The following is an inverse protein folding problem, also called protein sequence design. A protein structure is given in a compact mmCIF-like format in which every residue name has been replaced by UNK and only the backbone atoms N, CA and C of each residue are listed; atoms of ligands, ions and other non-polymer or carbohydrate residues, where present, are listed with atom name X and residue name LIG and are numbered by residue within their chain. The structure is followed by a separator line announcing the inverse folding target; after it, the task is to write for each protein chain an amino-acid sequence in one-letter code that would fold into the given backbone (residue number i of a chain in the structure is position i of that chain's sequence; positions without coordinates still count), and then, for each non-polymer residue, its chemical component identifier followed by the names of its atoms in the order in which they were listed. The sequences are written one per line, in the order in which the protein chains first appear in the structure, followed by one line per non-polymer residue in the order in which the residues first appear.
data_IF_603706388358
#
_entry.id   IF_603706388358
#
_cell.length_a   1.000
_cell.length_b   1.000
_cell.length_c   1.000
_cell.angle_alpha   90.00
_cell.angle_beta   90.00
_cell.angle_gamma   90.00
#
_symmetry.space_group_name_H-M   'P 1'
#
loop_
_entity.id
_entity.type
_entity.pdbx_description
1 polymer ?
#
# COMPACT_ATOMS: atom_id res chain seq x y z
N UNK A 1 -66.39 -42.29 68.90
CA UNK A 1 -65.63 -43.96 68.55
C UNK A 1 -64.44 -43.22 68.23
N UNK A 2 -63.43 -43.34 68.95
CA UNK A 2 -62.42 -44.45 69.07
C UNK A 2 -61.19 -44.62 67.95
N UNK A 3 -60.36 -43.47 67.67
CA UNK A 3 -59.14 -44.25 69.03
C UNK A 3 -57.95 -44.12 67.59
N UNK A 4 -56.42 -44.36 68.17
CA UNK A 4 -55.26 -44.66 67.71
C UNK A 4 -53.84 -43.77 67.44
N UNK A 5 -53.17 -44.07 68.28
CA UNK A 5 -51.98 -43.81 68.61
C UNK A 5 -50.88 -43.94 67.81
N UNK A 6 -49.69 -43.31 67.24
CA UNK A 6 -48.58 -43.72 66.33
C UNK A 6 -47.19 -42.73 66.80
N UNK A 7 -46.90 -43.23 67.88
CA UNK A 7 -45.46 -43.29 68.38
C UNK A 7 -44.20 -43.53 67.49
N UNK A 8 -43.54 -42.10 66.76
CA UNK A 8 -42.28 -43.52 65.87
C UNK A 8 -41.23 -42.19 66.05
N UNK A 9 -40.57 -42.56 66.67
CA UNK A 9 -38.85 -42.08 67.28
C UNK A 9 -38.33 -43.13 65.80
N UNK A 10 -37.49 -42.04 65.03
CA UNK A 10 -35.91 -42.83 64.86
C UNK A 10 -35.28 -41.79 63.74
N UNK A 11 -34.10 -41.71 64.22
CA UNK A 11 -32.69 -41.20 63.50
C UNK A 11 -32.22 -39.90 63.20
N UNK A 12 -31.37 -39.28 64.01
CA UNK A 12 -30.32 -38.34 63.51
C UNK A 12 -29.85 -39.16 62.30
N UNK A 13 -29.35 -38.60 61.14
CA UNK A 13 -28.79 -39.30 60.15
C UNK A 13 -27.83 -37.62 59.43
N UNK A 14 -27.09 -37.48 60.46
CA UNK A 14 -25.11 -36.90 59.31
C UNK A 14 -26.17 -35.24 58.54
N UNK A 15 -26.44 -34.20 59.35
CA UNK A 15 -26.10 -33.25 58.62
C UNK A 15 -24.90 -32.94 58.10
N UNK A 16 -23.85 -33.88 58.31
CA UNK A 16 -21.77 -33.59 57.53
C UNK A 16 -22.07 -33.83 56.25
N UNK A 17 -23.00 -34.27 55.41
CA UNK A 17 -22.95 -35.27 54.35
C UNK A 17 -23.48 -33.57 53.88
N UNK A 18 -24.56 -33.18 53.75
CA UNK A 18 -25.26 -31.75 53.02
C UNK A 18 -23.77 -30.83 52.99
N UNK A 19 -23.38 -30.31 53.86
CA UNK A 19 -22.08 -29.69 53.97
C UNK A 19 -21.33 -29.91 52.96
N UNK A 20 -20.88 -31.07 52.79
CA UNK A 20 -19.85 -31.70 51.91
C UNK A 20 -20.25 -31.49 50.34
N UNK A 21 -21.29 -31.62 49.88
CA UNK A 21 -21.93 -31.87 48.60
C UNK A 21 -21.99 -30.03 48.09
N UNK A 22 -22.37 -29.84 49.27
CA UNK A 22 -22.88 -27.78 48.67
C UNK A 22 -21.31 -27.24 48.79
N UNK A 23 -20.29 -27.88 49.46
CA UNK A 23 -18.39 -26.95 49.21
C UNK A 23 -18.43 -27.21 47.84
N UNK A 24 -18.71 -28.68 47.32
CA UNK A 24 -18.09 -29.34 46.00
C UNK A 24 -18.31 -28.47 45.00
N UNK A 25 -19.84 -27.92 44.63
CA UNK A 25 -20.45 -26.90 43.61
C UNK A 25 -19.61 -25.75 43.39
N UNK A 26 -18.83 -25.30 44.34
CA UNK A 26 -18.17 -23.94 43.74
C UNK A 26 -16.73 -24.04 43.76
N UNK A 27 -16.14 -25.64 43.51
CA UNK A 27 -14.44 -25.75 42.76
C UNK A 27 -14.99 -26.08 41.50
N UNK A 28 -16.21 -26.08 40.79
CA UNK A 28 -16.30 -26.34 39.82
C UNK A 28 -15.12 -25.23 38.40
N UNK A 29 -14.34 -26.38 37.82
CA UNK A 29 -12.89 -25.32 37.29
C UNK A 29 -13.14 -24.40 36.68
N UNK A 30 -13.19 -22.68 37.15
CA UNK A 30 -13.30 -22.07 35.76
C UNK A 30 -13.31 -22.80 34.39
N UNK A 31 -14.35 -22.64 33.33
CA UNK A 31 -14.15 -23.68 32.30
C UNK A 31 -13.06 -22.08 31.66
N UNK A 32 -11.45 -23.07 30.95
CA UNK A 32 -10.98 -21.86 30.77
C UNK A 32 -11.55 -21.72 29.02
N UNK A 33 -11.53 -20.57 28.83
CA UNK A 33 -12.19 -20.32 27.61
C UNK A 33 -11.19 -20.11 26.63
N UNK A 34 -11.30 -21.23 26.02
CA UNK A 34 -10.03 -21.62 25.07
C UNK A 34 -10.67 -20.46 23.90
N UNK A 35 -9.43 -20.03 23.56
CA UNK A 35 -9.85 -19.15 21.79
C UNK A 35 -10.41 -19.75 20.87
N UNK A 36 -11.57 -18.70 20.58
CA UNK A 36 -12.55 -19.30 19.89
C UNK A 36 -12.45 -18.30 18.81
N UNK A 37 -12.12 -18.01 17.85
CA UNK A 37 -11.74 -17.38 16.47
C UNK A 37 -13.39 -17.08 15.89
N UNK A 38 -14.04 -16.08 15.82
CA UNK A 38 -14.95 -15.73 14.70
C UNK A 38 -14.58 -16.21 13.28
N UNK A 39 -14.69 -16.68 12.31
CA UNK A 39 -14.82 -17.13 11.21
C UNK A 39 -14.62 -15.34 10.03
N UNK A 40 -13.41 -15.49 9.69
CA UNK A 40 -13.28 -14.15 8.55
C UNK A 40 -12.37 -14.55 7.53
N UNK A 41 -12.68 -14.17 6.56
CA UNK A 41 -12.32 -14.27 5.54
C UNK A 41 -10.56 -13.71 5.33
N UNK A 42 -9.57 -13.59 4.53
CA UNK A 42 -8.24 -12.89 4.73
C UNK A 42 -8.69 -11.54 3.77
N UNK A 43 -9.67 -11.07 3.04
CA UNK A 43 -10.29 -9.71 3.09
C UNK A 43 -10.36 -9.02 3.84
N UNK A 44 -11.71 -9.85 4.78
CA UNK A 44 -11.96 -9.43 6.41
C UNK A 44 -10.88 -9.08 7.05
N UNK A 45 -9.81 -9.68 6.81
CA UNK A 45 -8.77 -9.21 8.12
C UNK A 45 -7.46 -8.17 7.74
N UNK A 46 -7.49 -8.35 6.38
CA UNK A 46 -6.90 -7.30 5.65
C UNK A 46 -7.73 -5.63 6.13
N UNK A 47 -8.91 -5.68 5.58
CA UNK A 47 -9.49 -4.57 5.92
C UNK A 47 -9.26 -3.73 7.21
N UNK A 48 -9.85 -4.68 8.18
CA UNK A 48 -9.34 -4.60 9.82
C UNK A 48 -8.42 -4.31 9.84
N UNK A 49 -7.25 -4.85 9.31
CA UNK A 49 -5.69 -4.60 9.86
C UNK A 49 -5.28 -3.47 9.52
N UNK A 50 -4.57 -2.42 10.80
CA UNK A 50 -4.48 -0.84 10.65
C UNK A 50 -2.73 -1.21 9.45
N UNK A 51 -1.62 -2.66 9.74
CA UNK A 51 -0.48 -3.02 8.95
C UNK A 51 -0.71 -4.23 8.48
N UNK A 52 0.02 -4.58 6.93
CA UNK A 52 -0.31 -6.30 6.58
C UNK A 52 1.18 -6.01 5.82
N UNK A 53 1.83 -6.84 6.36
CA UNK A 53 3.28 -7.51 6.23
C UNK A 53 3.83 -9.14 6.35
N UNK A 54 4.55 -9.43 5.70
CA UNK A 54 5.47 -10.39 6.03
C UNK A 54 6.67 -9.94 6.05
N UNK A 55 6.99 -10.65 7.68
CA UNK A 55 8.25 -10.61 8.33
C UNK A 55 8.78 -11.17 9.25
N UNK A 56 9.77 -11.25 9.48
CA UNK A 56 11.47 -12.46 9.75
C UNK A 56 10.98 -11.79 11.40
N UNK A 57 10.23 -12.81 12.33
CA UNK A 57 10.13 -12.81 13.79
C UNK A 57 12.31 -12.75 13.99
N UNK A 58 12.32 -11.24 14.42
CA UNK A 58 13.92 -11.18 14.94
C UNK A 58 13.95 -11.22 16.82
N UNK A 59 13.15 -10.80 17.57
CA UNK A 59 13.45 -10.81 18.55
C UNK A 59 11.88 -11.06 19.64
N UNK A 60 11.54 -11.77 20.67
CA UNK A 60 10.56 -11.38 21.27
C UNK A 60 11.16 -11.46 22.90
N UNK A 61 10.37 -10.44 23.42
CA UNK A 61 10.91 -9.64 25.08
C UNK A 61 8.98 -10.29 25.67
N UNK A 62 9.50 -10.69 26.61
CA UNK A 62 8.53 -10.77 27.99
C UNK A 62 7.96 -9.95 29.01
N UNK A 63 6.86 -9.11 28.36
CA UNK A 63 6.79 -7.72 29.36
C UNK A 63 5.30 -7.96 29.60
N UNK A 64 5.65 -8.06 31.26
CA UNK A 64 4.29 -8.44 32.14
C UNK A 64 3.74 -9.69 31.90
N UNK A 65 2.31 -9.85 31.75
CA UNK A 65 1.54 -10.87 31.40
C UNK A 65 1.59 -11.81 29.91
N UNK A 66 2.56 -10.73 28.85
CA UNK A 66 2.54 -10.61 27.07
C UNK A 66 3.39 -10.50 26.53
N UNK A 67 3.94 -10.83 25.35
CA UNK A 67 5.09 -11.23 24.50
C UNK A 67 4.98 -9.58 23.48
N UNK A 68 6.32 -9.39 23.25
CA UNK A 68 6.56 -7.86 22.68
C UNK A 68 7.06 -8.71 21.32
N UNK A 69 6.99 -9.16 20.50
CA UNK A 69 7.65 -9.70 19.10
C UNK A 69 8.05 -8.57 18.31
N UNK A 70 8.74 -8.69 17.83
CA UNK A 70 9.99 -7.31 16.79
C UNK A 70 9.98 -8.19 15.57
N UNK A 71 9.90 -7.79 14.31
CA UNK A 71 10.02 -8.13 13.16
C UNK A 71 10.87 -7.43 12.39
N UNK A 72 11.28 -7.57 11.44
CA UNK A 72 12.25 -7.13 10.19
C UNK A 72 10.89 -7.46 9.22
N UNK A 73 10.38 -6.18 8.64
CA UNK A 73 9.24 -6.75 7.45
C UNK A 73 10.58 -7.15 5.99
N UNK A 74 9.64 -7.66 5.70
CA UNK A 74 10.07 -8.67 4.29
C UNK A 74 9.34 -7.97 2.79
N UNK A 75 8.19 -7.80 3.16
CA UNK A 75 7.33 -7.21 2.12
C UNK A 75 5.99 -6.36 3.26
N UNK A 76 5.70 -5.07 2.80
CA UNK A 76 5.09 -4.47 3.26
C UNK A 76 3.77 -4.37 2.03
N UNK A 77 2.33 -4.94 2.41
CA UNK A 77 1.22 -4.63 1.81
C UNK A 77 0.53 -3.45 2.17
N UNK A 78 -0.03 -3.44 3.61
CA UNK A 78 -0.49 -2.18 3.79
C UNK A 78 0.33 -1.76 5.15
N UNK A 79 1.09 -0.16 4.60
CA UNK A 79 1.86 0.14 5.45
C UNK A 79 1.06 0.69 6.55
N UNK A 80 1.53 0.71 7.98
CA UNK A 80 1.04 2.16 9.03
C UNK A 80 1.97 3.18 8.72
N UNK A 81 0.84 4.45 9.08
CA UNK A 81 1.59 6.06 9.38
C UNK A 81 2.76 6.23 10.25
N UNK A 82 2.59 5.13 11.18
CA UNK A 82 3.63 5.19 12.53
C UNK A 82 3.91 3.96 12.69
N UNK A 83 5.70 3.40 12.12
CA UNK A 83 5.84 2.23 12.56
C UNK A 83 5.94 2.08 14.17
N UNK A 84 5.20 0.48 13.84
CA UNK A 84 5.15 0.44 15.56
C UNK A 84 5.80 -0.53 15.80
N UNK A 85 7.07 -1.17 15.57
CA UNK A 85 8.06 -1.53 15.83
C UNK A 85 7.77 -2.87 16.82
N UNK A 86 6.60 -2.57 17.74
CA UNK A 86 6.72 -3.55 18.92
C UNK A 86 5.56 -4.40 18.65
N UNK A 87 4.55 -5.55 19.03
CA UNK A 87 3.82 -6.20 18.23
C UNK A 87 3.47 -7.15 20.03
N UNK A 88 2.59 -6.82 20.54
CA UNK A 88 2.30 -7.54 21.28
C UNK A 88 0.96 -8.65 21.71
N UNK A 89 1.42 -9.72 22.12
CA UNK A 89 0.60 -11.15 21.83
C UNK A 89 0.43 -11.85 23.37
N UNK A 90 -0.66 -12.59 23.40
CA UNK A 90 -0.43 -13.24 24.63
C UNK A 90 0.63 -14.55 24.45
N UNK A 91 0.87 -14.76 25.90
CA UNK A 91 1.90 -15.78 25.81
C UNK A 91 1.41 -17.74 25.40
N UNK A 92 0.24 -17.50 25.03
CA UNK A 92 -0.21 -19.47 24.26
C UNK A 92 -1.39 -19.32 23.65
N UNK A 93 -1.37 -20.11 23.18
CA UNK A 93 -2.45 -20.11 21.89
C UNK A 93 -3.69 -20.26 22.50
N UNK A 94 -3.96 -20.96 23.78
CA UNK A 94 -5.49 -20.81 24.91
C UNK A 94 -5.67 -19.63 24.98
N UNK A 95 -4.87 -18.46 24.94
CA UNK A 95 -5.50 -17.50 25.17
C UNK A 95 -5.33 -16.50 23.66
N UNK A 96 -5.54 -17.02 22.74
CA UNK A 96 -5.00 -16.75 21.45
C UNK A 96 -3.67 -15.92 21.06
N UNK A 97 -2.70 -16.49 21.57
CA UNK A 97 -1.31 -15.35 21.61
C UNK A 97 -0.49 -16.65 20.17
N UNK A 98 0.27 -15.52 19.62
CA UNK A 98 1.03 -16.06 18.10
C UNK A 98 1.96 -17.01 18.79
N UNK A 99 2.24 -18.68 17.94
CA UNK A 99 3.64 -19.34 18.27
C UNK A 99 4.75 -18.53 18.21
N UNK A 100 5.60 -18.41 18.94
CA UNK A 100 6.87 -17.91 18.74
C UNK A 100 7.74 -18.49 18.18
N UNK A 101 8.35 -18.89 17.12
CA UNK A 101 9.26 -19.40 16.25
C UNK A 101 10.58 -18.18 15.74
N UNK A 102 11.13 -17.78 16.58
CA UNK A 102 12.30 -16.80 16.42
C UNK A 102 13.37 -17.74 14.50
N UNK A 103 13.37 -16.30 13.88
CA UNK A 103 14.28 -16.43 12.81
C UNK A 103 12.99 -16.81 11.47
N UNK A 104 11.36 -17.97 11.89
CA UNK A 104 10.74 -18.21 11.00
C UNK A 104 9.76 -16.33 9.91
N UNK A 105 9.40 -16.79 9.04
CA UNK A 105 8.82 -15.70 8.67
C UNK A 105 7.14 -16.00 8.85
N UNK A 106 6.56 -15.04 8.90
CA UNK A 106 5.18 -15.12 9.28
C UNK A 106 3.92 -14.05 8.41
N UNK A 107 3.29 -14.51 8.32
CA UNK A 107 2.01 -13.03 7.89
C UNK A 107 1.18 -12.34 9.24
N UNK A 108 1.53 -10.97 8.98
CA UNK A 108 1.41 -10.23 10.61
C UNK A 108 0.66 -9.48 9.80
N UNK A 109 -0.84 -9.62 10.79
CA UNK A 109 -2.20 -8.59 10.60
C UNK A 109 -2.08 -7.95 11.80
N UNK A 110 -1.76 -6.76 11.63
CA UNK A 110 -1.75 -5.66 13.10
C UNK A 110 -3.05 -5.10 13.47
N UNK A 111 -3.77 -5.50 14.35
CA UNK A 111 -4.80 -4.60 14.69
C UNK A 111 -4.13 -3.74 16.22
N UNK A 112 -4.66 -2.38 15.74
CA UNK A 112 -4.63 -1.06 16.86
C UNK A 112 -5.70 -1.26 18.13
N UNK A 113 -5.06 -1.76 19.10
CA UNK A 113 -7.01 -1.71 20.13
C UNK A 113 -6.60 -0.10 20.39
N UNK A 114 -8.04 0.43 20.08
CA UNK A 114 -8.25 1.33 20.40
C UNK A 114 -8.09 2.30 22.11
N UNK A 115 -8.13 1.79 22.83
CA UNK A 115 -7.94 2.27 23.79
C UNK A 115 -6.63 3.00 24.27
N UNK A 116 -5.47 2.72 23.60
CA UNK A 116 -4.21 2.83 23.55
C UNK A 116 -3.32 2.67 22.65
N UNK A 117 -3.80 2.45 21.32
CA UNK A 117 -3.28 2.30 20.49
C UNK A 117 -1.55 1.25 20.20
N UNK A 118 -1.83 0.35 20.92
CA UNK A 118 -0.65 -0.28 21.04
C UNK A 118 -1.22 -1.49 19.78
N UNK A 119 0.09 -2.10 19.15
CA UNK A 119 -0.09 -3.31 17.75
C UNK A 119 -0.45 -4.70 18.31
N UNK A 120 -1.63 -5.14 18.30
CA UNK A 120 -1.83 -6.35 18.79
C UNK A 120 -1.60 -7.86 17.70
N UNK A 121 -1.11 -8.57 18.51
CA UNK A 121 -1.46 -9.74 16.93
C UNK A 121 -1.84 -10.82 17.62
N UNK A 122 -2.80 -11.67 16.95
CA UNK A 122 -3.53 -13.13 17.61
C UNK A 122 -3.71 -13.62 16.36
N UNK A 123 -3.60 -15.49 16.84
CA UNK A 123 -4.67 -16.14 15.38
C UNK A 123 -5.81 -15.82 15.22
N UNK A 124 -6.65 -14.97 15.87
CA UNK A 124 -7.76 -14.60 15.23
C UNK A 124 -7.84 -13.49 14.38
N UNK A 125 -6.53 -12.76 14.78
CA UNK A 125 -6.27 -11.48 13.29
C UNK A 125 -5.17 -11.89 12.18
N UNK A 126 -5.08 -13.67 12.31
CA UNK A 126 -4.80 -14.49 10.84
C UNK A 126 -3.15 -14.33 10.62
N UNK A 127 -2.64 -13.54 11.49
CA UNK A 127 -1.30 -13.59 12.34
C UNK A 127 -0.69 -15.11 12.26
N UNK A 128 0.17 -15.64 11.67
CA UNK A 128 1.04 -17.52 12.09
C UNK A 128 1.74 -17.26 11.07
N UNK A 129 2.40 -18.15 11.67
CA UNK A 129 3.90 -18.78 10.79
C UNK A 129 3.43 -18.68 8.86
N UNK A 130 4.16 -18.40 8.50
CA UNK A 130 4.34 -18.73 6.76
C UNK A 130 5.78 -19.75 6.21
N UNK A 131 7.08 -19.38 7.09
CA UNK A 131 7.56 -20.29 6.86
C UNK A 131 8.97 -20.70 7.29
N UNK A 132 9.52 -21.75 7.75
CA UNK A 132 10.34 -22.18 8.91
C UNK A 132 9.52 -22.48 10.01
N UNK A 133 9.32 -22.78 10.40
CA UNK A 133 8.47 -24.52 11.21
C UNK A 133 7.61 -25.47 11.19
N UNK A 134 7.81 -26.33 11.83
CA UNK A 134 7.34 -27.62 11.54
C UNK A 134 5.78 -27.48 11.54
N UNK A 135 4.72 -26.05 12.06
CA UNK A 135 3.69 -25.81 12.05
C UNK A 135 2.31 -26.29 11.53
N UNK A 136 1.63 -26.68 11.34
CA UNK A 136 0.32 -26.53 10.39
C UNK A 136 -0.28 -25.85 11.43
N UNK A 137 -0.81 -24.43 10.37
CA UNK A 137 -1.82 -23.19 10.75
C UNK A 137 -3.26 -23.83 10.83
N UNK A 138 -3.23 -24.02 12.36
CA UNK A 138 -4.69 -24.04 12.46
C UNK A 138 -5.83 -22.97 12.61
N UNK A 139 -6.51 -22.76 11.85
CA UNK A 139 -7.72 -21.97 11.70
C UNK A 139 -7.59 -20.86 10.28
N UNK A 140 -6.74 -21.18 8.89
CA UNK A 140 -6.34 -21.00 7.96
C UNK A 140 -6.39 -22.00 6.81
N UNK A 141 -7.73 -22.85 6.62
CA UNK A 141 -7.82 -24.13 5.91
C UNK A 141 -6.94 -23.89 4.65
N UNK A 142 -5.47 -24.26 5.12
CA UNK A 142 -4.63 -25.70 4.46
C UNK A 142 -4.14 -24.52 2.83
N UNK A 143 -4.09 -22.69 2.78
CA UNK A 143 -3.42 -22.62 1.80
C UNK A 143 -1.80 -22.32 2.00
N UNK A 144 -1.04 -23.42 1.09
CA UNK A 144 0.36 -23.11 0.91
C UNK A 144 0.82 -22.10 1.06
N UNK A 145 1.91 -21.50 2.15
CA UNK A 145 2.28 -20.54 1.69
C UNK A 145 2.72 -19.03 0.60
N UNK A 146 2.60 -19.78 -0.02
CA UNK A 146 2.79 -19.26 -1.76
C UNK A 146 1.42 -18.49 -2.12
N UNK A 147 0.06 -19.40 -1.99
CA UNK A 147 -1.24 -18.67 -1.96
C UNK A 147 -1.22 -17.97 -1.20
N UNK A 148 -0.89 -17.62 -0.04
CA UNK A 148 -1.37 -16.90 1.05
C UNK A 148 -0.55 -15.08 0.31
N UNK A 149 0.70 -15.56 -0.46
CA UNK A 149 1.36 -14.11 -0.82
C UNK A 149 0.72 -13.83 -2.18
N UNK A 150 -0.06 -14.64 -2.55
CA UNK A 150 -0.32 -14.24 -3.93
C UNK A 150 -2.07 -13.50 -3.56
N UNK A 151 -2.79 -14.14 -2.26
CA UNK A 151 -4.02 -13.83 -2.39
C UNK A 151 -3.45 -12.10 -2.10
N UNK A 152 -2.93 -11.39 -0.41
CA UNK A 152 -2.42 -10.18 0.14
C UNK A 152 -2.03 -9.40 -1.53
N UNK A 153 -1.08 -9.96 -2.32
CA UNK A 153 -0.96 -9.31 -3.39
C UNK A 153 -1.99 -8.46 -4.22
N UNK A 154 -2.98 -9.40 -4.48
CA UNK A 154 -4.49 -9.45 -5.13
C UNK A 154 -5.18 -8.03 -4.20
N UNK A 155 -5.34 -8.31 -2.89
CA UNK A 155 -5.84 -7.55 -1.90
C UNK A 155 -4.93 -5.52 -1.99
N UNK A 156 -4.06 -6.08 -1.70
CA UNK A 156 -3.05 -4.61 -2.04
C UNK A 156 -3.19 -4.03 -3.15
N UNK A 157 -3.06 -5.24 -4.18
CA UNK A 157 -2.70 -4.74 -5.71
C UNK A 157 -4.37 -3.54 -6.00
N UNK A 158 -5.44 -4.67 -5.64
CA UNK A 158 -6.61 -4.32 -5.45
C UNK A 158 -7.20 -2.16 -5.06
N UNK A 159 -6.47 -2.03 -3.89
CA UNK A 159 -6.14 -1.08 -2.98
C UNK A 159 -5.59 -0.12 -3.45
N UNK A 160 -4.66 -0.61 -4.41
CA UNK A 160 -4.04 0.39 -4.84
C UNK A 160 -4.47 0.61 -6.23
N UNK A 161 -4.96 0.33 -6.93
CA UNK A 161 -5.73 0.04 -8.29
C UNK A 161 -6.88 1.33 -7.80
N UNK A 162 -7.63 1.17 -6.87
CA UNK A 162 -8.78 2.17 -6.50
C UNK A 162 -8.22 3.48 -6.56
N UNK A 163 -6.97 3.10 -5.79
CA UNK A 163 -6.68 4.86 -5.26
C UNK A 163 -5.77 5.38 -6.30
N UNK A 164 -5.36 4.84 -7.34
CA UNK A 164 -4.81 5.15 -8.53
C UNK A 164 -5.86 6.06 -9.16
N UNK A 165 -7.04 4.63 -9.52
CA UNK A 165 -8.04 5.58 -10.29
C UNK A 165 -8.63 6.69 -9.65
N UNK A 166 -8.89 6.87 -8.12
CA UNK A 166 -9.49 7.94 -8.10
C UNK A 166 -8.60 9.57 -8.12
N UNK A 167 -7.58 9.14 -7.88
CA UNK A 167 -6.42 10.32 -8.47
C UNK A 167 -5.37 10.77 -9.52
N UNK A 168 -5.86 9.96 -10.23
CA UNK A 168 -5.55 9.94 -11.91
C UNK A 168 -5.95 10.98 -12.40
N UNK A 169 -4.75 12.10 -12.92
CA UNK A 169 -5.16 13.13 -13.74
C UNK A 169 -6.21 12.88 -14.75
N UNK A 170 -6.86 13.39 -15.39
CA UNK A 170 -7.56 13.50 -16.55
C UNK A 170 -7.18 14.72 -16.98
N UNK A 171 -6.25 14.20 -18.58
CA UNK A 171 -6.13 15.79 -19.55
C UNK A 171 -6.73 16.34 -19.90
N UNK A 172 -8.55 16.33 -19.85
CA UNK A 172 -9.55 17.31 -20.06
C UNK A 172 -10.12 18.04 -19.15
N UNK A 173 -10.12 17.53 -17.89
CA UNK A 173 -10.22 18.51 -16.82
C UNK A 173 -9.74 19.53 -16.75
N UNK A 174 -10.32 20.86 -17.22
CA UNK A 174 -9.65 22.49 -16.44
C UNK A 174 -8.86 22.20 -15.15
N UNK A 175 -9.92 21.26 -14.44
CA UNK A 175 -9.69 20.98 -12.64
C UNK A 175 -8.46 20.35 -12.35
N UNK A 176 -7.94 19.55 -13.61
CA UNK A 176 -6.70 19.03 -12.98
C UNK A 176 -5.86 19.74 -13.08
N UNK A 177 -5.03 19.21 -11.22
CA UNK A 177 -3.47 19.40 -11.14
C UNK A 177 -1.94 18.20 -11.12
N UNK A 178 -2.90 17.61 -11.83
CA UNK A 178 -1.64 16.53 -12.14
C UNK A 178 -0.94 16.34 -13.38
N UNK A 179 0.20 15.52 -13.15
CA UNK A 179 0.72 16.57 -14.51
C UNK A 179 0.54 15.43 -15.60
N UNK A 180 0.46 16.02 -17.28
CA UNK A 180 -0.60 14.89 -18.15
C UNK A 180 0.77 15.10 -19.02
N UNK A 181 1.64 15.76 -19.08
CA UNK A 181 2.94 16.11 -20.01
C UNK A 181 3.81 16.99 -20.20
N UNK A 182 4.84 17.15 -20.81
CA UNK A 182 5.90 18.08 -21.13
C UNK A 182 5.27 19.44 -22.45
N UNK A 183 5.31 20.37 -22.43
CA UNK A 183 5.61 21.17 -23.79
C UNK A 183 6.86 22.04 -24.05
N UNK A 184 7.10 22.12 -25.03
CA UNK A 184 8.46 22.82 -25.50
C UNK A 184 7.53 24.47 -25.57
N UNK A 185 8.41 25.43 -25.59
CA UNK A 185 7.95 26.42 -25.94
C UNK A 185 8.79 27.44 -26.71
N UNK A 186 9.30 27.07 -28.01
CA UNK A 186 10.24 27.74 -28.68
C UNK A 186 10.36 29.33 -28.74
N UNK A 187 9.52 30.13 -28.44
CA UNK A 187 9.62 31.60 -27.87
C UNK A 187 10.14 31.49 -26.78
N UNK A 188 10.35 31.40 -26.10
CA UNK A 188 11.08 30.80 -24.78
C UNK A 188 12.23 30.78 -24.89
N UNK A 189 12.58 30.03 -26.24
CA UNK A 189 13.98 29.54 -26.05
C UNK A 189 14.73 30.13 -27.51
N UNK A 190 14.03 31.19 -27.73
CA UNK A 190 14.68 32.34 -28.59
C UNK A 190 14.56 33.89 -27.87
N UNK A 191 14.44 33.47 -26.46
CA UNK A 191 14.16 34.69 -25.46
C UNK A 191 12.98 36.10 -26.00
N UNK A 192 12.10 35.15 -26.78
CA UNK A 192 10.59 35.89 -27.00
C UNK A 192 9.98 35.97 -25.56
N UNK A 193 8.90 36.51 -25.66
CA UNK A 193 7.62 36.36 -24.63
C UNK A 193 6.29 36.12 -24.85
N UNK A 194 5.85 34.87 -24.01
CA UNK A 194 4.61 34.59 -24.62
C UNK A 194 3.29 34.77 -23.70
N UNK A 195 2.76 35.27 -23.64
CA UNK A 195 1.42 35.37 -22.93
C UNK A 195 0.05 34.43 -22.53
N UNK A 196 0.11 34.41 -20.85
CA UNK A 196 -0.67 33.84 -19.98
C UNK A 196 -1.88 34.31 -20.02
N UNK A 197 -3.03 33.18 -20.01
CA UNK A 197 -4.59 33.68 -19.82
C UNK A 197 -5.26 33.21 -18.74
N UNK A 198 -6.17 33.80 -17.82
CA UNK A 198 -6.39 33.12 -16.38
C UNK A 198 -7.44 31.81 -17.07
N UNK A 199 -8.24 31.98 -17.80
CA UNK A 199 -9.09 31.01 -18.86
C UNK A 199 -9.07 30.33 -19.76
N UNK A 200 -9.30 29.54 -20.87
CA UNK A 200 -9.13 29.04 -21.93
C UNK A 200 -9.99 29.55 -23.31
N UNK A 201 -10.08 31.00 -22.98
CA UNK A 201 -10.54 31.73 -23.76
C UNK A 201 -9.79 32.71 -24.54
N UNK A 202 -10.06 32.78 -26.41
CA UNK A 202 -9.26 33.52 -26.99
C UNK A 202 -9.86 35.10 -26.61
N UNK A 203 -11.56 35.47 -25.86
CA UNK A 203 -11.32 36.87 -25.55
C UNK A 203 -10.85 37.30 -24.17
N UNK A 204 -9.83 36.27 -23.21
CA UNK A 204 -9.78 36.41 -22.34
C UNK A 204 -8.48 37.36 -22.79
N UNK A 205 -8.23 38.56 -21.01
CA UNK A 205 -6.91 39.72 -21.28
C UNK A 205 -6.05 38.82 -20.79
N UNK A 206 -5.12 39.20 -21.15
CA UNK A 206 -3.35 38.40 -20.80
C UNK A 206 -3.27 38.69 -19.30
N UNK A 207 -2.98 37.56 -18.52
CA UNK A 207 -3.03 38.07 -16.95
C UNK A 207 -1.05 38.96 -16.75
N UNK A 208 -0.04 38.21 -17.47
CA UNK A 208 1.02 38.37 -17.65
C UNK A 208 2.01 37.82 -18.86
N UNK A 209 2.69 38.64 -19.41
CA UNK A 209 3.88 38.21 -20.03
C UNK A 209 4.98 37.14 -19.42
N UNK A 210 5.45 36.21 -19.93
CA UNK A 210 6.30 35.31 -19.88
C UNK A 210 7.61 35.28 -20.70
N UNK A 211 8.90 35.56 -19.95
CA UNK A 211 9.91 36.13 -20.91
C UNK A 211 11.27 34.61 -20.78
N UNK A 212 10.85 34.21 -19.68
CA UNK A 212 11.99 32.92 -19.49
C UNK A 212 11.13 31.35 -18.90
N UNK A 213 11.67 30.17 -19.58
CA UNK A 213 11.47 29.38 -19.09
C UNK A 213 11.10 28.91 -17.49
N UNK A 214 12.04 29.58 -16.65
CA UNK A 214 12.12 29.84 -15.08
C UNK A 214 11.24 30.23 -14.29
N UNK A 215 10.05 31.16 -15.13
CA UNK A 215 9.01 31.24 -14.67
C UNK A 215 7.69 30.77 -14.32
N UNK A 216 8.11 29.27 -15.28
CA UNK A 216 6.98 28.42 -14.96
C UNK A 216 7.99 27.24 -14.46
N UNK A 217 6.48 26.23 -14.30
CA UNK A 217 7.08 24.76 -13.75
C UNK A 217 7.32 24.08 -15.01
N UNK A 218 8.77 23.78 -14.99
CA UNK A 218 9.27 22.95 -16.00
C UNK A 218 10.09 21.72 -15.68
N UNK A 219 10.88 21.06 -16.59
CA UNK A 219 11.80 20.19 -16.61
C UNK A 219 11.97 19.66 -17.76
N UNK A 220 13.50 19.11 -18.08
CA UNK A 220 13.92 18.85 -19.42
C UNK A 220 13.22 17.82 -20.12
N UNK A 221 12.67 18.03 -21.22
CA UNK A 221 12.35 16.94 -22.07
C UNK A 221 12.70 16.26 -22.46
N UNK A 222 14.81 16.80 -23.08
CA UNK A 222 15.69 15.94 -23.24
C UNK A 222 16.83 16.15 -22.90
N UNK A 223 18.19 16.25 -23.70
CA UNK A 223 19.36 16.72 -22.88
C UNK A 223 19.01 18.14 -23.25
N UNK A 224 19.63 18.76 -22.24
CA UNK A 224 19.33 20.68 -21.98
C UNK A 224 18.03 21.10 -22.66
N UNK A 225 17.23 20.15 -22.82
CA UNK A 225 16.02 20.75 -23.64
C UNK A 225 14.96 21.07 -22.59
N UNK A 226 14.58 21.76 -22.14
CA UNK A 226 13.67 23.06 -21.02
C UNK A 226 12.22 22.38 -21.77
N UNK A 227 11.61 22.05 -21.04
CA UNK A 227 9.56 22.09 -21.14
C UNK A 227 8.98 22.36 -20.18
N UNK A 228 7.74 23.02 -20.28
CA UNK A 228 6.75 23.31 -19.42
C UNK A 228 5.78 22.19 -19.09
N UNK A 229 5.54 21.99 -17.52
CA UNK A 229 4.84 21.19 -17.19
C UNK A 229 3.51 21.47 -17.53
N UNK A 230 2.84 20.19 -18.26
CA UNK A 230 1.24 20.64 -18.85
C UNK A 230 0.22 20.07 -17.39
N UNK A 231 -0.70 20.39 -17.03
CA UNK A 231 -1.46 19.94 -16.37
C UNK A 231 -2.91 19.55 -16.99
N UNK A 232 -3.84 20.07 -17.92
CA UNK A 232 -4.75 19.69 -18.46
C UNK A 232 -4.55 20.55 -19.66
N UNK A 233 -5.32 19.67 -21.14
CA UNK A 233 -5.42 20.30 -22.41
C UNK A 233 -7.18 20.07 -22.12
N UNK A 234 -7.71 21.66 -22.67
CA UNK A 234 -9.09 22.01 -22.99
C UNK A 234 -8.83 22.81 -24.37
N UNK A 235 -9.54 21.93 -25.39
CA UNK A 235 -9.51 22.67 -26.73
C UNK A 235 -7.90 22.86 -26.88
N UNK A 236 -7.48 23.40 -27.43
CA UNK A 236 -6.52 24.28 -28.30
C UNK A 236 -5.70 24.87 -27.27
N UNK A 237 -5.79 24.75 -25.95
CA UNK A 237 -5.25 25.19 -24.87
C UNK A 237 -4.56 24.60 -23.79
N UNK A 238 -3.31 24.70 -23.49
CA UNK A 238 -2.37 23.76 -22.18
C UNK A 238 -2.42 24.83 -21.26
N UNK A 239 -3.03 24.15 -19.79
CA UNK A 239 -3.10 24.80 -18.69
C UNK A 239 -1.37 24.29 -18.07
N UNK A 240 -0.71 25.63 -17.76
CA UNK A 240 0.76 25.39 -17.44
C UNK A 240 0.63 25.93 -15.58
N UNK A 241 1.33 25.93 -15.01
CA UNK A 241 2.13 25.51 -13.56
C UNK A 241 3.23 26.75 -13.96
N UNK A 242 2.78 28.21 -13.43
CA UNK A 242 4.12 29.51 -13.07
C UNK A 242 4.81 28.87 -11.98
N UNK A 243 5.78 29.64 -11.93
CA UNK A 243 7.13 29.27 -10.66
C UNK A 243 6.47 29.68 -9.06
N UNK A 244 5.76 30.52 -9.01
CA UNK A 244 4.83 31.08 -7.61
C UNK A 244 3.96 30.05 -7.54
N UNK A 245 3.14 29.38 -8.38
CA UNK A 245 2.38 28.01 -8.19
C UNK A 245 1.13 28.19 -8.73
N UNK A 246 0.92 29.15 -8.93
CA UNK A 246 -0.49 29.84 -10.04
C UNK A 246 -0.74 28.91 -11.19
N UNK A 247 -1.77 27.95 -11.09
CA UNK A 247 -2.21 28.27 -12.64
C UNK A 247 -2.95 29.25 -13.74
N UNK A 248 -2.49 28.79 -14.89
CA UNK A 248 -2.68 29.85 -16.10
C UNK A 248 -2.62 29.04 -17.33
N UNK A 249 -3.44 29.31 -19.07
CA UNK A 249 -3.63 29.19 -19.40
C UNK A 249 -2.76 29.51 -20.86
N UNK A 250 -2.01 28.71 -21.78
CA UNK A 250 -1.44 29.00 -23.13
C UNK A 250 -1.90 28.47 -24.17
N UNK A 251 -2.27 29.41 -25.27
CA UNK A 251 -2.88 28.80 -26.70
C UNK A 251 -1.85 28.07 -27.21
N UNK A 252 -2.36 27.33 -27.93
CA UNK A 252 -1.65 26.26 -28.75
C UNK A 252 -0.85 27.21 -30.34
N UNK A 253 -1.38 28.04 -30.38
CA UNK A 253 -0.56 28.95 -31.72
C UNK A 253 0.71 30.07 -30.93
N UNK A 254 0.83 29.60 -29.81
CA UNK A 254 1.85 29.97 -28.75
C UNK A 254 2.71 28.71 -28.10
N UNK A 255 2.36 27.43 -28.63
CA UNK A 255 3.11 26.66 -28.05
C UNK A 255 3.76 25.94 -29.43
N UNK A 256 5.21 25.22 -29.24
CA UNK A 256 5.68 24.35 -29.43
C UNK A 256 5.09 22.61 -29.22
N UNK A 257 6.15 21.90 -29.47
CA UNK A 257 5.53 20.31 -29.23
C UNK A 257 4.99 19.97 -27.75
N UNK A 258 4.45 19.17 -28.17
CA UNK A 258 3.36 18.78 -27.16
C UNK A 258 3.71 16.84 -27.03
N UNK A 259 4.79 16.79 -25.68
CA UNK A 259 4.80 15.64 -25.11
C UNK A 259 4.07 14.93 -24.26
N UNK A 260 3.05 13.95 -24.47
CA UNK A 260 2.24 13.41 -23.23
C UNK A 260 2.78 12.57 -22.46
N UNK A 261 2.63 12.43 -21.33
CA UNK A 261 3.30 10.98 -20.31
C UNK A 261 3.23 9.48 -21.11
N UNK A 262 2.10 9.56 -22.24
CA UNK A 262 2.14 8.32 -22.24
C UNK A 262 3.39 7.82 -23.37
N UNK A 263 4.12 8.84 -23.79
CA UNK A 263 4.74 8.87 -24.91
C UNK A 263 6.50 9.22 -24.34
N UNK A 264 6.51 10.08 -23.18
CA UNK A 264 7.75 10.42 -22.35
C UNK A 264 8.89 9.59 -22.34
N UNK A 265 8.31 8.46 -21.50
CA UNK A 265 9.44 7.39 -20.67
C UNK A 265 9.71 6.29 -21.58
N UNK A 266 8.89 6.33 -22.94
CA UNK A 266 8.90 5.05 -24.00
C UNK A 266 10.05 4.92 -24.88
N UNK A 267 11.07 4.15 -24.30
CA UNK A 267 12.10 4.06 -25.21
C UNK A 267 13.46 4.72 -25.24
N UNK A 268 12.92 5.33 -23.63
CA UNK A 268 14.09 6.25 -22.60
C UNK A 268 15.05 5.53 -21.70
N UNK A 269 15.87 5.94 -21.11
CA UNK A 269 16.37 5.18 -19.69
C UNK A 269 15.39 6.13 -18.46
N UNK A 270 14.64 4.88 -18.23
CA UNK A 270 13.42 5.35 -17.38
C UNK A 270 13.69 4.43 -15.93
N UNK A 271 12.62 5.19 -14.70
CA UNK A 271 12.54 4.66 -13.95
C UNK A 271 11.10 4.73 -12.98
N UNK A 272 11.13 3.69 -12.28
CA UNK A 272 9.78 3.97 -11.30
C UNK A 272 10.63 5.02 -10.50
N UNK A 273 9.44 5.97 -9.76
CA UNK A 273 9.32 7.10 -9.01
C UNK A 273 9.68 6.53 -7.35
N UNK A 274 9.91 6.82 -6.55
CA UNK A 274 9.79 6.62 -4.98
C UNK A 274 8.73 6.17 -4.41
N UNK A 275 7.93 6.87 -4.94
CA UNK A 275 6.11 7.02 -4.37
C UNK A 275 5.34 5.24 -5.45
N UNK A 276 6.48 5.01 -5.98
CA UNK A 276 5.45 3.42 -6.66
C UNK A 276 5.70 2.39 -5.73
N UNK A 277 4.38 1.86 -5.65
CA UNK A 277 3.78 0.86 -4.35
C UNK A 277 4.75 -0.72 -4.97
N UNK A 278 5.56 -0.48 -5.61
CA UNK A 278 6.18 -2.07 -5.58
C UNK A 278 5.17 -3.15 -6.74
N UNK A 279 4.25 -2.99 -6.88
CA UNK A 279 3.81 -3.88 -7.79
C UNK A 279 3.89 -3.96 -9.21
N UNK A 280 3.87 -5.23 -9.95
CA UNK A 280 3.63 -5.07 -11.06
C UNK A 280 2.43 -6.01 -12.05
N UNK A 281 1.48 -5.66 -12.58
CA UNK A 281 0.19 -6.63 -13.37
C UNK A 281 0.89 -7.46 -14.33
N UNK A 282 0.47 -8.62 -14.17
CA UNK A 282 0.47 -9.57 -15.63
C UNK A 282 -0.16 -8.45 -17.09
N UNK A 283 -1.32 -8.13 -16.63
CA UNK A 283 -2.56 -7.61 -17.49
C UNK A 283 -2.42 -6.23 -16.94
N UNK A 284 -2.80 -5.18 -17.65
CA UNK A 284 -3.36 -3.23 -17.56
C UNK A 284 -4.31 -3.56 -16.76
N UNK A 285 -4.49 -3.28 -15.49
CA UNK A 285 -6.32 -3.38 -14.83
C UNK A 285 -6.80 -4.78 -14.54
N UNK A 286 -6.27 -5.82 -14.92
CA UNK A 286 -6.36 -6.99 -14.06
C UNK A 286 -5.56 -8.40 -14.00
N UNK A 287 -6.16 -8.91 -13.28
CA UNK A 287 -4.95 -10.18 -12.38
C UNK A 287 -4.41 -9.88 -11.55
N UNK A 288 -4.16 -11.17 -10.91
CA UNK A 288 -3.23 -10.70 -9.49
C UNK A 288 -1.71 -10.23 -9.64
N UNK A 289 -1.41 -8.89 -8.90
CA UNK A 289 -0.27 -8.16 -9.12
C UNK A 289 1.02 -9.41 -8.77
N UNK A 290 2.19 -8.83 -9.09
CA UNK A 290 3.31 -9.34 -8.00
C UNK A 290 3.88 -8.42 -7.90
N UNK A 291 4.57 -8.61 -6.30
CA UNK A 291 5.56 -7.25 -5.81
C UNK A 291 6.91 -7.67 -5.61
N UNK A 292 7.44 -6.68 -7.04
CA UNK A 292 8.72 -6.77 -7.25
C UNK A 292 9.89 -6.62 -5.93
N UNK A 293 9.25 -5.64 -4.95
CA UNK A 293 9.85 -4.61 -3.85
C UNK A 293 10.01 -5.06 -2.76
N UNK A 294 11.02 -6.05 -2.39
CA UNK A 294 11.14 -6.34 -0.61
C UNK A 294 11.70 -5.13 -0.34
N UNK A 295 11.61 -4.27 0.32
CA UNK A 295 12.38 -3.06 1.02
C UNK A 295 12.00 -3.44 2.41
N UNK A 296 12.63 -2.82 3.45
CA UNK A 296 12.34 -3.04 4.74
C UNK A 296 10.92 -1.42 5.38
N UNK A 297 10.62 -1.54 5.93
CA UNK A 297 9.21 0.13 6.24
C UNK A 297 10.24 1.44 6.81
N UNK A 298 10.46 2.14 6.17
CA UNK A 298 10.55 3.45 6.65
C UNK A 298 12.45 3.75 5.73
N UNK A 299 12.81 2.92 4.72
CA UNK A 299 13.92 3.30 3.77
C UNK A 299 12.86 4.28 2.92
N UNK A 300 13.70 5.32 2.73
CA UNK A 300 13.31 6.06 1.20
C UNK A 300 13.98 5.14 0.02
N UNK A 301 12.45 4.93 -0.59
CA UNK A 301 12.45 4.28 -1.91
C UNK A 301 13.70 4.67 -2.84
N UNK A 302 14.69 3.73 -3.24
CA UNK A 302 15.75 4.64 -4.39
C UNK A 302 14.23 4.35 -5.60
N UNK A 303 14.93 5.08 -7.00
CA UNK A 303 14.52 5.66 -7.90
C UNK A 303 14.96 3.46 -8.43
N UNK A 304 13.83 3.13 -9.26
CA UNK A 304 13.42 1.35 -9.90
C UNK A 304 14.07 1.39 -11.05
N UNK A 305 15.37 1.52 -11.75
CA UNK A 305 15.34 1.43 -13.24
C UNK A 305 14.39 0.88 -13.85
N UNK A 306 14.07 0.91 -14.89
CA UNK A 306 12.67 0.18 -16.15
C UNK A 306 13.62 0.66 -17.20
N UNK A 307 12.79 -0.47 -18.37
CA UNK A 307 12.69 -0.30 -19.46
C UNK A 307 11.35 -0.02 -19.75
N UNK A 308 10.72 0.58 -20.48
CA UNK A 308 9.05 1.19 -20.63
C UNK A 308 8.91 0.65 -22.11
N UNK A 309 8.83 -0.21 -22.46
CA UNK A 309 8.28 -1.12 -23.93
C UNK A 309 6.86 -0.64 -24.65
N UNK A 310 5.92 0.66 -24.09
CA UNK A 310 5.27 0.83 -24.83
C UNK A 310 3.95 1.65 -23.49
N UNK A 311 3.60 2.21 -24.18
CA UNK A 311 1.69 2.40 -22.94
C UNK A 311 0.28 1.80 -23.87
N UNK A 312 -0.67 1.80 -22.58
CA UNK A 312 -2.14 1.19 -23.01
C UNK A 312 -2.95 2.22 -22.24
N UNK A 313 -4.14 2.56 -22.38
CA UNK A 313 -4.85 2.90 -21.54
C UNK A 313 -6.20 2.19 -21.54
N UNK A 314 -6.36 1.71 -20.26
CA UNK A 314 -7.85 1.03 -19.77
C UNK A 314 -8.73 1.65 -19.25
N UNK A 315 -9.77 1.77 -19.61
CA UNK A 315 -10.89 3.08 -18.68
C UNK A 315 -10.16 3.86 -19.04
N UNK A 316 -10.39 4.76 -17.74
CA UNK A 316 -9.51 5.86 -17.72
C UNK A 316 -8.10 6.05 -17.25
N UNK A 317 -7.40 4.75 -16.98
CA UNK A 317 -6.40 4.76 -16.61
C UNK A 317 -5.09 4.17 -17.56
N UNK A 318 -4.07 5.23 -17.59
CA UNK A 318 -2.94 4.92 -18.50
C UNK A 318 -1.83 3.71 -17.86
N UNK A 319 -1.48 3.19 -18.45
CA UNK A 319 -0.47 1.97 -17.89
C UNK A 319 0.51 2.04 -18.66
N UNK A 320 1.66 1.57 -18.01
CA UNK A 320 2.97 0.95 -18.80
C UNK A 320 3.21 -0.18 -19.09
N UNK A 321 3.51 -0.84 -20.29
CA UNK A 321 4.25 -2.51 -19.85
C UNK A 321 6.07 -1.67 -19.96
N UNK A 322 6.87 -2.62 -18.87
CA UNK A 322 7.65 -2.07 -18.41
C UNK A 322 8.27 -3.32 -18.13
N UNK A 323 10.00 -3.37 -18.08
CA UNK A 323 10.83 -4.26 -17.61
C UNK A 323 11.57 -3.75 -16.57
N UNK A 324 11.26 -4.40 -15.11
CA UNK A 324 11.95 -3.62 -13.98
C UNK A 324 13.39 -4.57 -13.68
N UNK A 325 14.19 -3.40 -13.64
CA UNK A 325 16.29 -4.20 -13.82
C UNK A 325 16.26 -4.15 -12.40
N UNK A 326 17.02 -5.02 -12.18
CA UNK A 326 18.53 -5.56 -10.45
C UNK A 326 18.95 -4.18 -10.61
N UNK A 327 19.66 -3.39 -11.38
CA UNK A 327 20.51 -2.00 -11.72
C UNK A 327 20.15 -1.19 -12.72
N UNK A 328 20.63 0.10 -12.74
CA UNK A 328 20.42 1.25 -13.56
C UNK A 328 21.49 0.72 -14.68
N UNK A 329 20.81 1.24 -16.33
CA UNK A 329 21.51 1.03 -17.56
C UNK A 329 23.14 2.03 -17.47
N UNK A 330 23.08 2.67 -16.30
CA UNK A 330 24.51 3.57 -15.88
C UNK A 330 25.64 3.06 -15.27
N UNK A 331 24.72 1.61 -14.58
CA UNK A 331 26.05 0.92 -13.29
C UNK A 331 26.71 -0.22 -14.63
N UNK A 332 28.09 -0.47 -13.96
CA UNK A 332 28.64 -1.40 -14.55
C UNK A 332 28.89 -2.51 -14.52
N UNK A 333 27.26 -2.90 -13.98
CA UNK A 333 26.71 -3.99 -13.80
C UNK A 333 25.77 -4.19 -14.69
N UNK A 334 25.85 -5.76 -15.57
CA UNK A 334 24.92 -6.15 -16.37
C UNK A 334 23.58 -5.98 -15.85
N UNK A 335 22.16 -5.64 -16.19
CA UNK A 335 21.24 -5.34 -15.20
C UNK A 335 20.15 -6.45 -15.83
N UNK A 336 20.15 -7.52 -14.74
CA UNK A 336 18.91 -8.54 -14.57
C UNK A 336 17.44 -8.05 -14.95
N UNK A 337 16.29 -8.53 -15.44
CA UNK A 337 15.53 -8.45 -15.50
C UNK A 337 14.65 -9.11 -14.09
N UNK A 338 14.20 -8.04 -13.31
CA UNK A 338 13.33 -8.51 -12.03
C UNK A 338 11.73 -9.02 -12.14
N UNK A 339 11.28 -8.52 -12.65
CA UNK A 339 9.82 -8.60 -13.63
C UNK A 339 9.68 -8.23 -14.86
N UNK A 340 8.52 -8.81 -15.15
CA UNK A 340 7.86 -7.66 -16.63
C UNK A 340 6.13 -7.55 -16.83
N UNK A 341 5.67 -6.75 -16.95
CA UNK A 341 4.63 -6.83 -17.03
C UNK A 341 3.78 -5.17 -17.03
N UNK A 342 3.09 -4.50 -16.33
CA UNK A 342 2.47 -3.59 -16.42
C UNK A 342 2.33 -2.83 -15.02
N UNK A 343 2.28 -1.48 -15.01
CA UNK A 343 2.44 -0.41 -14.03
C UNK A 343 1.32 0.62 -14.23
N UNK A 344 0.40 1.28 -13.57
CA UNK A 344 0.08 2.44 -13.47
C UNK A 344 0.75 3.53 -13.99
N UNK A 345 0.73 4.42 -15.23
CA UNK A 345 1.71 5.80 -14.87
C UNK A 345 1.22 6.42 -13.61
N UNK A 346 0.62 6.45 -13.08
CA UNK A 346 0.48 7.25 -11.88
C UNK A 346 0.44 6.55 -10.45
N UNK A 347 0.71 7.16 -9.32
CA UNK A 347 0.75 6.57 -8.48
C UNK A 347 -0.77 6.81 -7.69
N UNK A 348 -0.44 6.79 -6.21
CA UNK A 348 -2.13 6.92 -5.09
C UNK A 348 -2.26 8.09 -4.96
N UNK A 349 -1.43 9.43 -5.46
CA UNK A 349 -1.36 10.46 -5.30
C UNK A 349 -1.42 10.79 -6.70
N UNK A 350 -1.95 10.82 -7.18
CA UNK A 350 -1.84 11.22 -9.04
C UNK A 350 -0.41 12.27 -9.58
N UNK A 351 0.51 11.82 -8.90
CA UNK A 351 2.32 12.17 -9.42
C UNK A 351 2.51 10.77 -10.10
N UNK A 352 3.30 10.89 -11.65
CA UNK A 352 3.91 9.79 -12.44
C UNK A 352 5.01 8.87 -11.50
N UNK A 353 4.37 7.46 -11.51
CA UNK A 353 4.67 6.63 -11.11
C UNK A 353 6.34 5.86 -12.17
N UNK A 354 6.31 6.72 -13.53
CA UNK A 354 7.08 6.08 -14.18
C UNK A 354 7.66 7.21 -14.78
N UNK A 355 8.77 7.95 -14.95
CA UNK A 355 9.82 9.00 -15.67
C UNK A 355 11.02 8.12 -15.96
N UNK A 356 11.97 10.03 -16.55
CA UNK A 356 13.10 9.33 -17.41
C UNK A 356 14.05 10.03 -16.66
N UNK A 357 15.49 10.11 -17.24
CA UNK A 357 16.74 10.61 -17.06
C UNK A 357 17.05 11.49 -18.39
N UNK A 358 16.28 12.53 -18.37
CA UNK A 358 16.66 13.54 -19.59
C UNK A 358 18.27 13.42 -19.97
N UNK A 359 18.85 13.51 -19.14
CA UNK A 359 20.74 13.23 -18.98
C UNK A 359 21.49 12.40 -19.27
N UNK A 360 20.82 11.17 -19.74
CA UNK A 360 21.35 10.19 -20.06
C UNK A 360 21.98 9.56 -18.53
N UNK A 361 22.74 8.84 -18.74
CA UNK A 361 24.61 8.40 -17.91
C UNK A 361 25.38 9.55 -18.39
#
# INVERSE_FOLDING_TARGET
RIGGEGLHRANGLSWSVALFVLLGAFLAPASAQACSCVEATTAELFELSSEVFIGRLAAVEEVDSELVMNFEPVVVYKPSPEPIGRYFTARGGAACGVEVKLGALYVVLVHRDPRNGDARLSYCSGTGVLYGGESKLLGLTYLPAHLKAVELNELAGRDILAQVAAHEPDPSDAKSEGLVGLLEIPALERGETIELFAAPSPNQEPLLPIAEMVCLAHRESSYEEAAAEVFALVGDWYKLRTADGAFAWLPASSAGRFWPLSELPVGRLAYLTPTWRGFVWSEPGVGAPFNVYSQPSGAARPKQSVLVLGSHRVGSTLWFRVRVLSASGCDSEVPRVLAIGWVPAYDTEGQPAVWFHSRGC
#
